data_IF_416681948171
#
_entry.id   IF_416681948171
#
_cell.length_a   1.000
_cell.length_b   1.000
_cell.length_c   1.000
_cell.angle_alpha   90.00
_cell.angle_beta   90.00
_cell.angle_gamma   90.00
#
_symmetry.space_group_name_H-M   'P 1'
#
loop_
_entity.id
_entity.type
_entity.pdbx_description
1 polymer ?
#
# COMPACT_ATOMS: atom_id res chain seq x y z
N UNK A 1 20.01 -9.89 25.06
CA UNK A 1 18.64 -10.66 25.63
C UNK A 1 17.62 -10.52 24.46
N UNK A 2 17.48 -11.77 23.66
CA UNK A 2 16.43 -11.32 22.69
C UNK A 2 15.03 -11.06 23.40
N UNK A 3 14.16 -10.46 23.10
CA UNK A 3 12.82 -10.24 23.39
C UNK A 3 12.17 -10.97 22.13
N UNK A 4 11.78 -12.66 22.42
CA UNK A 4 10.79 -12.87 21.39
C UNK A 4 9.48 -12.18 21.17
N UNK A 5 9.38 -11.20 19.88
CA UNK A 5 8.52 -10.17 19.72
C UNK A 5 7.32 -11.13 19.14
N UNK A 6 6.35 -11.37 20.33
CA UNK A 6 5.15 -11.66 19.82
C UNK A 6 4.07 -11.10 18.78
N UNK A 7 4.64 -11.22 17.67
CA UNK A 7 3.36 -10.61 16.79
C UNK A 7 2.35 -11.03 16.90
N UNK A 8 1.49 -10.05 17.10
CA UNK A 8 -0.04 -10.28 17.56
C UNK A 8 -0.96 -11.24 16.22
N UNK A 9 -1.21 -12.08 17.33
CA UNK A 9 -2.10 -13.19 16.20
C UNK A 9 -3.00 -12.07 15.20
N UNK A 10 -3.42 -12.38 13.95
CA UNK A 10 -3.85 -11.87 12.93
C UNK A 10 -5.37 -12.22 13.09
N UNK A 11 -6.32 -11.44 13.22
CA UNK A 11 -7.68 -11.45 12.84
C UNK A 11 -8.15 -11.89 12.13
N UNK A 12 -8.56 -12.72 11.61
CA UNK A 12 -9.22 -12.59 9.68
C UNK A 12 -10.28 -12.21 9.82
N UNK A 13 -10.82 -11.74 7.99
CA UNK A 13 -11.70 -11.34 7.71
C UNK A 13 -12.60 -11.45 8.69
N UNK A 14 -13.34 -12.74 8.55
CA UNK A 14 -14.31 -13.24 9.69
C UNK A 14 -14.49 -12.53 10.61
N UNK A 15 -13.17 -13.02 11.51
CA UNK A 15 -13.49 -12.39 12.78
C UNK A 15 -13.74 -11.42 13.09
N UNK A 16 -13.29 -10.18 12.20
CA UNK A 16 -13.22 -8.74 12.21
C UNK A 16 -14.21 -8.27 12.01
N UNK A 17 -15.28 -8.89 11.32
CA UNK A 17 -16.71 -8.78 10.60
C UNK A 17 -17.53 -9.40 12.16
N UNK A 18 -17.56 -10.33 12.64
CA UNK A 18 -18.33 -11.02 13.44
C UNK A 18 -18.17 -10.11 14.74
N UNK A 19 -16.67 -10.18 15.35
CA UNK A 19 -16.41 -8.62 16.66
C UNK A 19 -17.43 -7.23 15.88
N UNK A 20 -17.62 -6.86 15.07
CA UNK A 20 -18.18 -6.26 14.64
C UNK A 20 -20.26 -6.10 14.57
N UNK A 21 -20.44 -7.43 14.48
CA UNK A 21 -22.01 -8.02 14.32
C UNK A 21 -22.17 -8.28 15.75
N UNK A 22 -21.77 -8.85 16.34
CA UNK A 22 -22.00 -9.22 17.55
C UNK A 22 -22.36 -8.04 18.59
N UNK A 23 -22.07 -7.22 18.76
CA UNK A 23 -22.95 -5.72 19.49
C UNK A 23 -24.24 -5.84 18.79
N UNK A 24 -24.38 -5.77 17.54
CA UNK A 24 -25.74 -5.84 16.97
C UNK A 24 -26.52 -6.95 17.18
N UNK A 25 -26.32 -7.63 16.75
CA UNK A 25 -27.01 -9.41 17.08
C UNK A 25 -27.56 -9.16 18.90
N UNK A 26 -26.22 -9.05 19.54
CA UNK A 26 -27.09 -9.09 21.05
C UNK A 26 -28.27 -7.89 20.76
N UNK A 27 -27.78 -6.56 20.56
CA UNK A 27 -29.18 -5.39 21.12
C UNK A 27 -30.53 -6.02 19.93
N UNK A 28 -30.06 -6.55 18.93
CA UNK A 28 -31.61 -7.40 18.40
C UNK A 28 -32.31 -8.42 18.68
N UNK A 29 -31.37 -9.46 19.53
CA UNK A 29 -32.16 -10.45 20.66
C UNK A 29 -32.27 -10.18 21.83
N UNK A 30 -31.55 -9.06 22.40
CA UNK A 30 -31.82 -8.91 23.97
C UNK A 30 -30.88 -10.56 24.59
N UNK A 31 -29.72 -10.50 23.90
CA UNK A 31 -29.06 -11.35 24.78
C UNK A 31 -27.63 -11.47 24.52
N UNK A 32 -26.49 -11.74 25.60
CA UNK A 32 -24.84 -11.55 24.66
C UNK A 32 -24.72 -12.73 23.74
N UNK A 33 -23.89 -12.70 23.06
CA UNK A 33 -22.93 -13.57 21.84
C UNK A 33 -21.53 -13.87 22.37
N UNK A 34 -20.98 -15.23 22.44
CA UNK A 34 -19.80 -15.44 22.42
C UNK A 34 -18.84 -15.16 21.42
N UNK A 35 -17.42 -15.08 21.09
CA UNK A 35 -16.66 -14.46 20.47
C UNK A 35 -16.68 -16.10 19.52
N UNK A 36 -16.94 -15.92 18.89
CA UNK A 36 -17.14 -17.09 17.39
C UNK A 36 -18.11 -17.94 17.51
N UNK A 37 -19.20 -17.29 17.92
CA UNK A 37 -20.83 -17.86 17.37
C UNK A 37 -21.03 -17.88 16.34
N UNK A 38 -21.96 -18.95 15.43
CA UNK A 38 -22.40 -18.88 14.48
C UNK A 38 -24.17 -18.82 14.57
N UNK A 39 -24.37 -17.50 14.25
CA UNK A 39 -25.75 -16.82 13.76
C UNK A 39 -26.20 -18.10 13.09
N UNK A 40 -27.71 -18.72 13.27
CA UNK A 40 -28.60 -18.88 12.15
C UNK A 40 -29.13 -18.11 11.49
N UNK A 41 -29.91 -18.83 10.43
CA UNK A 41 -30.50 -17.89 9.38
C UNK A 41 -31.69 -16.95 9.80
N UNK A 42 -32.37 -17.73 10.73
CA UNK A 42 -33.29 -17.31 11.43
C UNK A 42 -33.27 -16.18 12.32
N UNK A 43 -31.82 -16.08 12.98
CA UNK A 43 -31.04 -14.91 13.68
C UNK A 43 -31.10 -13.54 13.09
N UNK A 44 -30.64 -14.37 11.88
CA UNK A 44 -30.35 -12.90 11.14
C UNK A 44 -30.82 -12.62 10.42
N UNK A 45 -32.13 -13.16 10.02
CA UNK A 45 -33.36 -12.57 9.62
C UNK A 45 -34.28 -11.50 10.17
N UNK A 46 -34.41 -12.00 11.76
CA UNK A 46 -34.60 -11.24 12.93
C UNK A 46 -34.55 -9.46 12.50
N UNK A 47 -33.44 -9.25 11.63
CA UNK A 47 -32.88 -8.27 11.85
C UNK A 47 -33.65 -7.32 10.70
N UNK A 48 -34.56 -6.03 11.06
CA UNK A 48 -34.87 -5.48 10.42
C UNK A 48 -34.14 -4.04 9.97
N UNK A 49 -34.54 -2.98 9.28
CA UNK A 49 -34.22 -1.75 8.60
C UNK A 49 -34.40 -0.64 10.05
N UNK A 50 -35.82 -1.09 10.38
CA UNK A 50 -36.11 -0.16 11.95
C UNK A 50 -35.18 -0.64 12.53
N UNK A 51 -35.40 -2.18 13.41
CA UNK A 51 -33.84 -2.36 14.52
C UNK A 51 -32.60 -1.88 13.86
N UNK A 52 -31.90 -1.67 12.79
CA UNK A 52 -30.99 -1.09 12.70
C UNK A 52 -30.58 0.52 12.75
N UNK A 53 -31.62 0.91 11.94
CA UNK A 53 -31.74 2.61 12.09
C UNK A 53 -31.82 2.98 13.90
N UNK A 54 -32.45 2.40 14.55
CA UNK A 54 -32.52 2.45 15.74
C UNK A 54 -31.30 2.09 16.70
N UNK A 55 -30.51 0.81 16.14
CA UNK A 55 -29.14 0.68 16.96
C UNK A 55 -28.23 1.79 16.72
N UNK A 56 -27.74 2.10 15.10
CA UNK A 56 -27.08 2.94 14.35
C UNK A 56 -27.36 3.99 15.35
N UNK A 57 -28.59 4.58 15.47
CA UNK A 57 -28.89 6.07 16.49
C UNK A 57 -28.74 6.31 17.79
N UNK A 58 -28.51 5.02 18.49
CA UNK A 58 -28.22 4.72 20.05
C UNK A 58 -26.74 4.69 19.78
N UNK A 59 -25.84 3.92 19.07
CA UNK A 59 -24.56 3.59 19.14
C UNK A 59 -23.73 4.67 18.18
N UNK A 60 -24.54 5.21 17.38
CA UNK A 60 -23.90 6.54 16.93
C UNK A 60 -24.53 7.95 17.82
N UNK A 61 -25.23 8.27 17.88
CA UNK A 61 -25.75 8.95 18.72
C UNK A 61 -26.13 9.65 20.31
N UNK A 62 -25.68 8.48 20.99
CA UNK A 62 -26.46 7.92 22.26
C UNK A 62 -27.98 7.60 21.93
N UNK A 63 -28.72 8.00 21.36
CA UNK A 63 -30.46 8.03 21.61
C UNK A 63 -30.79 7.80 20.08
N UNK A 64 -31.81 6.93 20.60
CA UNK A 64 -32.80 6.54 19.38
C UNK A 64 -34.10 7.73 18.72
N UNK A 65 -33.67 8.81 19.63
CA UNK A 65 -34.93 9.84 19.11
C UNK A 65 -34.06 11.50 18.76
N UNK A 66 -32.61 10.57 17.70
CA UNK A 66 -32.03 11.64 17.36
C UNK A 66 -32.54 12.18 15.91
N UNK A 67 -32.44 13.24 15.82
CA UNK A 67 -32.65 13.67 14.01
C UNK A 67 -31.46 13.79 13.59
N UNK A 68 -30.59 12.40 12.76
CA UNK A 68 -29.79 13.02 12.10
C UNK A 68 -29.07 13.73 11.27
N UNK A 69 -30.16 14.46 10.49
CA UNK A 69 -29.78 15.72 10.04
C UNK A 69 -29.74 17.32 9.88
N UNK A 70 -29.89 17.20 11.22
CA UNK A 70 -30.09 18.22 12.62
C UNK A 70 -28.72 18.51 13.41
N UNK A 71 -28.92 16.73 14.23
CA UNK A 71 -27.50 16.46 15.12
C UNK A 71 -26.60 16.24 14.76
N UNK A 72 -25.10 16.65 14.78
CA UNK A 72 -23.85 15.46 14.67
C UNK A 72 -23.49 14.54 15.30
N UNK A 73 -23.22 13.38 14.59
CA UNK A 73 -22.86 12.15 15.42
C UNK A 73 -21.89 12.16 16.25
N UNK A 74 -21.68 11.39 17.28
CA UNK A 74 -20.95 11.04 18.57
C UNK A 74 -19.55 10.31 18.57
N UNK A 75 -20.05 9.07 18.05
CA UNK A 75 -19.20 7.97 17.70
C UNK A 75 -19.26 7.82 16.05
N UNK A 76 -17.90 6.90 15.79
CA UNK A 76 -17.46 6.66 14.54
C UNK A 76 -18.72 5.15 14.02
N UNK A 77 -19.31 5.38 12.85
CA UNK A 77 -20.23 4.14 12.37
C UNK A 77 -18.80 3.02 11.79
N UNK A 78 -19.30 1.96 12.32
CA UNK A 78 -18.85 0.68 11.85
C UNK A 78 -19.32 -0.05 10.89
N UNK A 79 -18.95 -0.10 9.82
CA UNK A 79 -19.44 -0.68 8.59
C UNK A 79 -19.61 -1.94 7.89
N UNK A 80 -19.43 -2.79 8.81
CA UNK A 80 -19.33 -4.53 9.24
C UNK A 80 -20.37 -5.38 8.73
N UNK A 81 -21.54 -4.93 9.38
CA UNK A 81 -23.08 -5.73 9.47
C UNK A 81 -23.09 -6.46 8.57
N UNK A 82 -23.21 -5.97 7.03
CA UNK A 82 -24.06 -6.91 5.80
C UNK A 82 -23.16 -8.09 5.75
N UNK A 83 -21.96 -8.21 6.15
CA UNK A 83 -21.21 -9.53 5.88
C UNK A 83 -21.69 -11.17 6.29
N UNK A 84 -22.28 -11.02 7.06
CA UNK A 84 -23.47 -12.50 7.27
C UNK A 84 -24.90 -12.17 7.07
N UNK A 85 -25.02 -11.23 6.08
CA UNK A 85 -26.62 -10.85 5.72
C UNK A 85 -26.87 -12.62 4.78
N UNK A 86 -27.97 -13.21 4.98
CA UNK A 86 -28.35 -13.91 4.24
C UNK A 86 -28.44 -13.64 2.29
N UNK A 87 -29.07 -12.68 2.40
CA UNK A 87 -28.82 -12.06 0.90
C UNK A 87 -28.41 -10.77 1.07
N UNK A 88 -27.14 -10.96 -0.21
CA UNK A 88 -26.23 -9.89 0.10
C UNK A 88 -26.22 -8.80 -1.56
N UNK A 89 -27.22 -9.81 -2.26
CA UNK A 89 -27.15 -9.35 -3.79
C UNK A 89 -28.03 -8.45 -3.86
N UNK A 90 -29.91 -8.92 -3.38
CA UNK A 90 -30.61 -8.43 -3.65
C UNK A 90 -30.71 -7.06 -2.70
N UNK A 91 -31.07 -5.67 -2.84
CA UNK A 91 -31.33 -4.39 -1.95
C UNK A 91 -32.71 -4.76 -1.19
N UNK A 92 -32.85 -4.46 0.24
CA UNK A 92 -33.99 -4.70 0.32
C UNK A 92 -35.64 -4.19 0.12
N UNK A 93 -36.09 -4.61 -0.01
CA UNK A 93 -38.00 -4.62 -0.52
C UNK A 93 -38.67 -4.47 0.69
N UNK A 94 -38.79 -2.57 0.09
CA UNK A 94 -39.56 -2.29 1.72
C UNK A 94 -41.46 -2.94 1.48
N UNK A 95 -41.72 -3.18 0.35
CA UNK A 95 -43.07 -3.89 0.27
C UNK A 95 -43.42 -5.17 0.80
N UNK A 96 -42.29 -5.97 0.66
CA UNK A 96 -42.19 -7.51 0.97
C UNK A 96 -41.23 -7.95 1.93
N UNK A 97 -40.83 -6.99 2.67
CA UNK A 97 -40.26 -7.20 4.07
C UNK A 97 -38.90 -8.55 4.15
N UNK A 98 -38.53 -8.48 2.74
CA UNK A 98 -37.19 -9.44 2.03
C UNK A 98 -35.95 -8.80 2.08
N UNK A 99 -34.73 -9.50 1.59
CA UNK A 99 -33.39 -9.44 1.06
C UNK A 99 -32.81 -8.65 2.52
N UNK A 100 -31.84 -7.83 1.69
CA UNK A 100 -30.98 -7.35 2.81
C UNK A 100 -31.16 -6.22 3.18
N UNK A 101 -30.96 -5.96 5.11
CA UNK A 101 -31.79 -4.61 5.67
C UNK A 101 -30.89 -3.67 5.26
N UNK A 102 -29.36 -3.96 5.37
CA UNK A 102 -28.35 -3.10 5.92
C UNK A 102 -28.42 -1.85 4.04
N UNK A 103 -28.87 -2.61 3.18
CA UNK A 103 -29.50 -1.90 1.77
C UNK A 103 -30.46 -0.82 2.05
N UNK A 104 -31.61 -1.06 2.98
CA UNK A 104 -32.65 -0.49 2.86
C UNK A 104 -32.75 0.75 2.63
N UNK A 105 -33.48 1.90 2.34
CA UNK A 105 -33.44 3.07 1.78
C UNK A 105 -33.08 4.09 3.50
N UNK A 106 -34.16 3.50 4.58
CA UNK A 106 -33.66 3.89 5.60
C UNK A 106 -32.53 3.91 6.64
N UNK A 107 -31.86 3.38 5.94
CA UNK A 107 -30.10 2.68 6.61
C UNK A 107 -29.08 3.68 5.70
N UNK A 108 -29.47 3.75 4.09
CA UNK A 108 -29.13 4.81 3.51
C UNK A 108 -29.22 6.22 3.77
N UNK A 109 -30.47 6.35 3.80
CA UNK A 109 -30.33 8.03 4.50
C UNK A 109 -29.86 8.54 6.04
N UNK A 110 -29.64 7.72 6.78
CA UNK A 110 -28.73 7.73 8.07
C UNK A 110 -27.71 7.78 7.98
N UNK A 111 -26.97 7.05 6.78
CA UNK A 111 -25.59 7.11 6.93
C UNK A 111 -25.13 8.41 5.69
N UNK A 112 -26.12 8.98 4.66
CA UNK A 112 -26.06 10.07 4.25
C UNK A 112 -26.17 11.54 4.89
N UNK A 113 -26.86 11.26 5.61
CA UNK A 113 -26.92 12.33 7.01
C UNK A 113 -25.85 12.80 7.55
N UNK A 114 -25.40 11.66 7.98
CA UNK A 114 -24.03 11.66 8.82
C UNK A 114 -23.27 11.83 8.08
N UNK A 115 -23.01 11.71 6.42
CA UNK A 115 -22.00 12.16 5.65
C UNK A 115 -21.87 13.20 5.81
N UNK A 116 -23.07 13.98 5.63
CA UNK A 116 -23.39 15.51 5.58
C UNK A 116 -22.63 16.18 6.22
N UNK A 117 -23.22 15.77 7.59
CA UNK A 117 -22.43 16.71 8.77
C UNK A 117 -20.88 16.43 9.22
N UNK A 118 -20.62 15.42 8.95
CA UNK A 118 -19.01 15.08 9.11
C UNK A 118 -18.38 15.59 7.69
N UNK A 119 -18.93 16.21 6.39
CA UNK A 119 -18.53 17.05 5.38
C UNK A 119 -18.65 18.45 5.91
N UNK A 120 -19.47 18.73 6.82
CA UNK A 120 -20.18 20.15 7.22
C UNK A 120 -18.59 20.30 8.30
N UNK A 121 -18.01 19.67 8.78
CA UNK A 121 -16.80 19.72 10.19
C UNK A 121 -17.77 19.81 11.42
N UNK A 122 -19.21 18.98 11.64
CA UNK A 122 -19.94 18.59 12.44
C UNK A 122 -20.11 17.42 13.05
N UNK A 123 -18.65 16.76 13.67
CA UNK A 123 -18.84 15.66 13.93
C UNK A 123 -17.51 15.44 14.17
N UNK A 124 -16.77 14.00 14.19
CA UNK A 124 -15.78 13.49 14.10
C UNK A 124 -14.92 14.21 13.04
N UNK A 125 -13.65 14.38 13.07
CA UNK A 125 -12.33 15.19 12.76
C UNK A 125 -12.45 13.67 11.12
N UNK A 126 -12.03 14.21 10.52
CA UNK A 126 -11.85 13.52 9.10
C UNK A 126 -9.96 12.57 9.92
N UNK A 127 -10.64 11.25 9.38
CA UNK A 127 -9.51 10.25 8.95
C UNK A 127 -8.43 10.32 8.17
N UNK A 128 -9.08 10.64 6.95
CA UNK A 128 -8.46 10.47 5.82
C UNK A 128 -7.30 11.35 6.07
N UNK A 129 -5.77 10.22 5.22
CA UNK A 129 -4.82 10.86 5.13
C UNK A 129 -4.59 11.42 4.26
N UNK A 130 -3.79 12.53 3.85
CA UNK A 130 -3.46 13.58 2.85
C UNK A 130 -1.62 12.60 2.13
N UNK A 131 -1.50 13.35 1.15
CA UNK A 131 -0.35 12.97 0.58
C UNK A 131 0.78 13.68 1.37
N UNK A 132 1.99 13.09 1.07
CA UNK A 132 2.98 13.87 2.24
C UNK A 132 3.55 14.84 0.62
N UNK A 133 3.93 16.09 1.50
CA UNK A 133 4.63 17.35 0.63
C UNK A 133 6.26 16.99 0.07
N UNK A 134 6.51 16.84 -0.62
CA UNK A 134 8.34 17.12 -1.03
C UNK A 134 9.01 17.21 0.32
N UNK A 135 9.05 17.97 0.62
CA UNK A 135 9.92 18.42 1.93
C UNK A 135 9.66 17.12 3.08
N UNK A 136 8.29 16.72 3.39
CA UNK A 136 8.12 15.68 4.60
C UNK A 136 8.58 14.41 4.07
N UNK A 137 8.58 14.54 2.78
CA UNK A 137 8.82 12.85 2.10
C UNK A 137 10.78 12.66 2.54
N UNK A 138 11.08 13.86 1.60
CA UNK A 138 12.50 13.97 2.15
C UNK A 138 13.73 13.87 3.48
N UNK A 139 12.25 14.46 4.29
CA UNK A 139 12.84 14.05 5.41
C UNK A 139 12.89 13.22 6.40
N UNK A 140 12.01 11.95 6.05
CA UNK A 140 11.49 10.95 6.10
C UNK A 140 12.44 9.91 5.33
N UNK A 141 12.90 10.42 4.26
CA UNK A 141 14.50 9.46 3.55
C UNK A 141 15.85 9.90 4.44
N UNK A 142 16.08 11.52 4.60
CA UNK A 142 16.85 11.54 5.43
C UNK A 142 17.14 10.87 6.78
N UNK A 143 15.56 11.27 7.66
CA UNK A 143 15.57 10.69 8.70
C UNK A 143 16.26 9.17 8.98
N UNK A 144 15.54 8.36 8.02
CA UNK A 144 15.69 7.14 8.38
C UNK A 144 17.21 7.14 7.41
N UNK A 145 17.77 7.13 6.57
CA UNK A 145 19.11 7.00 6.46
C UNK A 145 20.36 7.50 7.30
N UNK A 146 20.75 8.52 8.02
CA UNK A 146 20.89 9.19 8.93
C UNK A 146 21.18 7.95 10.41
N UNK A 147 19.88 7.49 10.67
CA UNK A 147 19.67 6.28 11.71
C UNK A 147 20.90 5.24 11.10
N UNK A 148 21.28 4.59 10.00
CA UNK A 148 22.09 3.47 9.17
C UNK A 148 21.34 2.53 9.78
N UNK A 149 22.19 1.33 9.29
CA UNK A 149 22.13 0.02 10.06
C UNK A 149 20.81 -0.97 8.55
N UNK A 150 20.50 -1.93 9.47
CA UNK A 150 19.34 -2.67 8.67
C UNK A 150 17.80 -1.89 8.79
N UNK A 151 17.21 -1.39 9.58
CA UNK A 151 16.44 -0.68 9.52
C UNK A 151 16.35 0.67 8.59
N UNK A 152 16.81 1.69 9.02
CA UNK A 152 17.22 2.47 8.31
C UNK A 152 17.40 2.40 6.81
N UNK A 153 18.52 2.03 6.41
CA UNK A 153 18.95 1.47 5.00
C UNK A 153 17.26 0.56 4.65
N UNK A 154 16.95 -0.10 4.71
CA UNK A 154 15.81 -1.05 4.33
C UNK A 154 14.70 -0.10 4.58
N UNK A 155 14.33 0.84 5.40
CA UNK A 155 13.15 1.60 5.51
C UNK A 155 13.34 3.13 4.39
N UNK A 156 14.65 3.09 3.82
CA UNK A 156 14.88 4.26 2.89
C UNK A 156 14.20 3.47 1.40
N UNK A 157 14.77 2.60 1.34
CA UNK A 157 14.63 1.61 -0.07
C UNK A 157 13.28 1.32 -0.15
N UNK A 158 12.50 0.47 1.31
CA UNK A 158 10.91 0.49 0.78
C UNK A 158 10.10 1.55 0.38
N UNK A 159 10.73 2.61 1.14
CA UNK A 159 9.33 3.70 0.77
C UNK A 159 9.75 4.72 -0.56
N UNK A 160 11.24 4.33 -1.16
CA UNK A 160 11.47 5.05 -2.49
C UNK A 160 11.02 3.75 -3.42
N UNK A 161 11.03 2.86 -3.04
CA UNK A 161 10.20 1.75 -4.27
C UNK A 161 8.18 1.82 -3.71
N UNK A 162 8.56 2.23 -2.87
CA UNK A 162 6.50 2.53 -3.14
C UNK A 162 6.18 3.43 -3.41
N UNK A 163 6.96 4.54 -3.26
CA UNK A 163 7.01 6.09 -4.34
C UNK A 163 6.99 5.62 -5.58
N UNK A 164 8.30 4.84 -6.06
CA UNK A 164 8.39 5.07 -7.46
C UNK A 164 7.05 3.92 -8.05
N UNK A 165 6.96 3.29 -7.59
CA UNK A 165 5.74 1.68 -8.27
C UNK A 165 4.34 2.75 -8.23
N UNK A 166 4.31 3.80 -7.03
CA UNK A 166 2.96 3.98 -6.62
C UNK A 166 2.24 2.63 -5.90
N UNK A 167 3.05 2.14 -5.18
CA UNK A 167 2.09 0.53 -4.61
C UNK A 167 1.40 1.21 -3.67
N UNK A 168 1.22 -0.09 -3.16
CA UNK A 168 0.61 0.01 -1.63
C UNK A 168 1.54 -0.66 -0.47
N UNK A 169 1.47 -0.86 0.70
CA UNK A 169 2.70 -0.99 1.50
C UNK A 169 2.40 -2.54 1.28
N UNK A 170 1.08 -3.00 1.41
CA UNK A 170 1.19 -4.58 1.34
C UNK A 170 1.14 -5.33 -0.32
N UNK A 171 1.40 -4.64 -1.05
CA UNK A 171 1.91 -5.08 -2.79
C UNK A 171 3.86 -5.16 -2.67
N UNK A 172 3.98 -3.86 -1.84
CA UNK A 172 5.27 -3.71 -2.06
C UNK A 172 6.44 -4.74 -1.11
N UNK A 173 5.72 -5.05 0.44
CA UNK A 173 5.83 -6.25 0.94
C UNK A 173 6.07 -7.61 0.51
N UNK A 174 5.23 -8.15 -1.14
CA UNK A 174 5.38 -8.91 -1.65
C UNK A 174 6.83 -8.80 -2.86
N UNK A 175 7.26 -7.92 -2.97
CA UNK A 175 8.80 -8.12 -4.18
C UNK A 175 9.58 -8.99 -4.22
N UNK A 176 9.50 -10.09 -4.94
CA UNK A 176 10.37 -11.36 -5.05
C UNK A 176 11.63 -11.12 -5.30
N UNK A 177 12.48 -12.01 -6.06
CA UNK A 177 13.46 -11.70 -6.50
C UNK A 177 13.04 -11.84 -8.62
N UNK A 178 12.59 -12.70 -8.65
CA UNK A 178 12.16 -13.31 -9.91
C UNK A 178 11.67 -11.54 -10.52
N UNK A 179 11.02 -10.87 -9.68
CA UNK A 179 10.16 -9.58 -10.34
C UNK A 179 11.20 -8.28 -10.26
N UNK A 180 12.10 -8.58 -10.39
CA UNK A 180 13.10 -7.39 -10.38
C UNK A 180 14.23 -7.97 -12.05
N UNK A 181 14.08 -6.68 -13.04
CA UNK A 181 14.90 -7.54 -13.98
C UNK A 181 15.30 -6.05 -15.09
N UNK A 182 16.06 -6.57 -15.89
CA UNK A 182 16.70 -5.37 -16.82
C UNK A 182 15.42 -4.89 -17.37
N UNK A 183 15.95 -3.27 -17.59
CA UNK A 183 14.87 -2.83 -18.49
C UNK A 183 14.92 -3.58 -20.17
N UNK A 184 14.04 -4.17 -20.59
CA UNK A 184 14.33 -4.08 -22.15
C UNK A 184 14.57 -3.12 -22.91
N UNK A 185 15.33 -3.73 -24.18
CA UNK A 185 16.03 -2.43 -25.00
C UNK A 185 17.06 -1.71 -24.29
N UNK A 186 17.06 -1.60 -23.54
CA UNK A 186 17.94 0.06 -22.36
C UNK A 186 18.56 -0.80 -20.83
N UNK A 187 19.63 -1.55 -20.87
CA UNK A 187 19.38 -2.45 -19.84
C UNK A 187 20.63 -1.95 -18.78
N UNK A 188 21.43 -0.95 -19.42
CA UNK A 188 21.82 0.24 -18.62
C UNK A 188 21.42 1.29 -18.23
N UNK A 189 20.58 1.66 -18.38
CA UNK A 189 19.33 2.89 -18.19
C UNK A 189 18.76 2.56 -17.25
N UNK A 190 18.05 1.52 -16.57
CA UNK A 190 17.45 1.20 -15.54
C UNK A 190 17.05 -0.53 -15.32
N UNK A 191 16.15 -0.33 -14.48
CA UNK A 191 15.34 -2.06 -14.54
C UNK A 191 14.15 -2.03 -14.40
N UNK A 192 13.31 -2.92 -14.55
CA UNK A 192 11.88 -3.03 -14.38
C UNK A 192 11.69 -3.83 -13.12
N UNK A 193 10.27 -3.54 -12.37
CA UNK A 193 9.75 -4.04 -11.01
C UNK A 193 8.32 -4.60 -11.17
N UNK A 194 8.48 -5.85 -11.36
CA UNK A 194 6.81 -5.99 -11.17
C UNK A 194 6.30 -6.48 -9.75
N UNK A 195 4.74 -5.79 -9.71
CA UNK A 195 4.35 -6.29 -8.25
C UNK A 195 3.30 -7.38 -8.60
N UNK A 196 3.10 -8.17 -7.98
CA UNK A 196 2.35 -9.27 -8.12
C UNK A 196 1.23 -9.05 -7.25
N UNK A 197 -0.10 -8.83 -7.62
CA UNK A 197 -1.75 -9.12 -6.79
C UNK A 197 -1.61 -8.34 -5.92
N UNK A 198 -2.42 -7.07 -6.57
CA UNK A 198 -3.29 -6.11 -5.40
C UNK A 198 -4.35 -6.22 -5.31
N UNK A 199 -5.39 -6.03 -4.70
CA UNK A 199 -6.48 -5.91 -4.27
C UNK A 199 -7.70 -5.81 -5.51
N UNK A 200 -7.13 -5.03 -6.17
CA UNK A 200 -7.94 -5.11 -7.64
C UNK A 200 -7.00 -5.53 -8.97
N UNK A 201 -5.89 -6.64 -8.68
CA UNK A 201 -5.53 -7.64 -10.35
C UNK A 201 -5.41 -8.39 -9.54
N UNK A 202 -6.04 -9.52 -10.85
CA UNK A 202 -6.64 -10.41 -10.78
C UNK A 202 -6.28 -11.55 -11.71
N UNK A 203 -5.22 -10.76 -12.82
CA UNK A 203 -4.59 -11.46 -13.52
C UNK A 203 -3.29 -10.77 -14.08
N UNK A 204 -2.47 -11.43 -15.01
CA UNK A 204 -1.55 -10.95 -15.16
C UNK A 204 -1.22 -9.69 -16.03
N UNK A 205 -2.16 -9.83 -16.96
CA UNK A 205 -2.09 -8.65 -17.65
C UNK A 205 -2.83 -7.40 -16.67
N UNK A 206 -3.10 -7.08 -15.36
CA UNK A 206 -3.25 -6.29 -14.47
C UNK A 206 -1.92 -5.95 -13.40
N UNK A 207 -1.19 -6.95 -14.07
CA UNK A 207 0.40 -6.33 -13.23
C UNK A 207 1.44 -6.15 -14.14
N UNK A 208 1.60 -5.32 -14.70
CA UNK A 208 2.48 -5.04 -15.84
C UNK A 208 3.79 -4.63 -15.14
N UNK A 209 5.12 -4.95 -16.00
CA UNK A 209 6.09 -4.40 -15.51
C UNK A 209 6.24 -3.14 -15.22
N UNK A 210 6.59 -2.14 -14.43
CA UNK A 210 7.05 -0.83 -14.59
C UNK A 210 8.60 -0.42 -14.10
N UNK A 211 8.61 0.75 -14.71
CA UNK A 211 10.08 0.84 -15.00
C UNK A 211 10.70 1.94 -13.91
N UNK A 212 11.94 1.39 -13.46
CA UNK A 212 12.29 2.26 -12.43
C UNK A 212 13.70 3.16 -13.06
N UNK A 213 13.98 4.47 -12.69
CA UNK A 213 15.55 5.06 -12.97
C UNK A 213 15.60 5.53 -11.73
N UNK A 214 16.85 5.81 -12.16
CA UNK A 214 17.58 6.60 -11.14
C UNK A 214 17.60 7.87 -10.85
N UNK A 215 17.22 8.29 -10.00
CA UNK A 215 16.89 9.75 -9.77
C UNK A 215 18.26 11.15 -9.57
N UNK A 216 18.54 12.06 -9.85
CA UNK A 216 19.56 13.26 -9.62
C UNK A 216 19.40 13.27 -8.19
N UNK A 217 18.48 13.53 -7.77
CA UNK A 217 17.96 13.70 -6.07
C UNK A 217 18.04 12.30 -5.64
N UNK A 218 19.21 11.91 -4.58
CA UNK A 218 19.24 10.78 -3.96
C UNK A 218 17.59 10.41 -3.32
N UNK A 219 17.37 11.42 -2.39
CA UNK A 219 16.40 10.59 -1.68
C UNK A 219 14.96 10.32 -2.73
N UNK A 220 14.66 10.21 -3.70
CA UNK A 220 13.98 9.67 -4.87
C UNK A 220 14.90 8.94 -5.64
N UNK A 221 16.03 8.41 -5.41
CA UNK A 221 16.84 7.24 -6.43
C UNK A 221 16.56 6.42 -5.86
N UNK A 222 15.43 5.88 -6.62
CA UNK A 222 15.31 4.28 -6.12
C UNK A 222 16.27 3.46 -6.55
N UNK A 223 16.82 3.31 -7.70
CA UNK A 223 18.34 2.90 -8.04
C UNK A 223 18.91 2.34 -6.63
N UNK A 224 19.67 3.76 -6.47
CA UNK A 224 20.71 4.19 -5.02
C UNK A 224 20.30 3.17 -4.17
N UNK A 225 18.84 3.49 -3.26
CA UNK A 225 18.67 3.21 -1.94
C UNK A 225 18.24 2.17 -2.04
N UNK A 226 17.28 1.47 -3.20
CA UNK A 226 17.32 -0.20 -3.31
C UNK A 226 18.51 -0.96 -3.62
N UNK A 227 19.59 -0.58 -4.16
CA UNK A 227 21.03 -1.01 -4.17
C UNK A 227 21.66 -1.13 -2.98
N UNK A 228 21.80 0.44 -1.87
CA UNK A 228 22.31 -0.31 -0.65
C UNK A 228 21.46 -1.01 -0.02
N UNK A 229 20.25 -1.24 -0.03
CA UNK A 229 19.76 -2.22 0.86
C UNK A 229 20.01 -3.48 0.39
N UNK A 230 19.66 -3.81 -0.80
CA UNK A 230 19.90 -5.31 -1.35
C UNK A 230 21.67 -5.74 -1.10
N UNK A 231 22.46 -4.81 -0.76
CA UNK A 231 24.15 -5.10 -0.52
C UNK A 231 23.95 -5.52 0.97
N UNK A 232 23.27 -5.10 1.66
CA UNK A 232 22.95 -4.86 2.96
C UNK A 232 22.41 -6.74 3.33
N UNK A 233 21.39 -6.73 2.65
CA UNK A 233 20.48 -7.53 2.33
C UNK A 233 21.32 -9.06 2.24
N UNK A 234 21.73 -9.15 1.29
CA UNK A 234 22.71 -10.30 1.02
C UNK A 234 23.86 -10.46 1.85
N UNK A 235 24.65 -9.51 2.20
CA UNK A 235 25.25 -9.43 3.75
C UNK A 235 24.60 -9.97 4.83
N UNK A 236 24.13 -9.49 5.37
CA UNK A 236 22.90 -10.06 6.64
C UNK A 236 22.12 -11.65 6.29
N UNK A 237 21.96 -11.70 5.01
CA UNK A 237 20.93 -12.65 5.41
C UNK A 237 21.43 -14.15 3.78
N UNK A 238 22.79 -14.52 3.93
CA UNK A 238 23.39 -15.10 3.04
C UNK A 238 22.52 -16.68 2.12
N UNK A 239 21.32 -16.37 2.91
CA UNK A 239 20.50 -17.60 2.77
C UNK A 239 19.63 -17.08 1.75
N UNK A 240 19.19 -17.66 0.72
CA UNK A 240 17.85 -17.76 -0.09
C UNK A 240 16.27 -16.52 0.92
N UNK A 241 16.24 -15.54 0.46
CA UNK A 241 14.73 -14.80 0.49
C UNK A 241 14.22 -14.76 -0.57
N UNK A 242 13.13 -15.14 -0.34
CA UNK A 242 12.02 -14.77 -1.71
C UNK A 242 11.85 -13.33 -1.79
N UNK A 243 11.50 -12.59 -0.67
CA UNK A 243 11.20 -11.25 -0.63
C UNK A 243 12.49 -10.39 -0.27
N UNK A 244 12.81 -9.29 -1.66
CA UNK A 244 13.66 -8.36 -1.63
C UNK A 244 13.47 -8.00 -0.13
N UNK A 245 12.53 -7.55 0.24
CA UNK A 245 12.29 -6.62 1.22
C UNK A 245 12.01 -7.48 2.61
N UNK A 246 12.98 -8.62 2.89
CA UNK A 246 12.79 -9.54 4.33
C UNK A 246 13.91 -9.02 5.13
N UNK A 247 13.81 -7.76 5.36
CA UNK A 247 14.47 -7.44 6.77
C UNK A 247 14.24 -8.01 7.63
N UNK A 248 15.32 -8.14 9.07
CA UNK A 248 15.57 -9.17 10.44
C UNK A 248 14.93 -10.29 9.55
N UNK A 249 15.74 -11.24 8.56
CA UNK A 249 15.19 -12.25 8.25
C UNK A 249 13.84 -12.45 7.64
N UNK A 250 13.14 -11.88 7.74
CA UNK A 250 11.76 -11.66 7.64
C UNK A 250 11.57 -12.71 6.32
N UNK A 251 10.76 -13.70 6.37
CA UNK A 251 10.79 -14.69 4.94
C UNK A 251 8.61 -14.42 5.03
N UNK A 252 7.84 -13.32 5.06
CA UNK A 252 6.83 -13.81 5.02
C UNK A 252 5.88 -12.28 4.90
N UNK A 253 5.58 -12.02 3.67
CA UNK A 253 5.10 -10.39 2.84
C UNK A 253 4.41 -9.52 4.51
N UNK A 254 3.28 -10.28 4.93
CA UNK A 254 2.67 -9.88 6.42
C UNK A 254 3.77 -9.21 7.56
N UNK A 255 4.66 -10.25 7.85
CA UNK A 255 5.44 -9.77 8.64
C UNK A 255 6.25 -8.33 7.93
N UNK A 256 6.50 -8.59 7.12
CA UNK A 256 7.59 -7.05 5.98
C UNK A 256 6.71 -5.99 6.16
N UNK A 257 5.54 -6.05 5.98
CA UNK A 257 4.54 -5.28 5.82
C UNK A 257 4.17 -3.97 7.40
N UNK A 258 4.01 -5.30 8.43
CA UNK A 258 3.76 -5.14 9.31
C UNK A 258 4.88 -4.23 9.88
N UNK A 259 5.93 -4.48 10.30
CA UNK A 259 7.65 -3.73 10.30
C UNK A 259 7.19 -2.69 9.42
N UNK A 260 7.22 -2.52 8.42
CA UNK A 260 7.33 -0.97 7.87
C UNK A 260 6.41 -0.10 8.45
N UNK A 261 5.01 -0.91 8.28
CA UNK A 261 4.04 -0.34 9.22
C UNK A 261 4.48 0.63 10.61
N UNK A 262 5.35 -0.53 11.44
CA UNK A 262 5.91 -0.03 12.70
C UNK A 262 6.83 1.07 12.48
N UNK A 263 8.05 0.64 11.60
CA UNK A 263 9.20 1.79 11.85
C UNK A 263 8.68 3.22 11.41
N UNK A 264 7.98 3.28 10.22
CA UNK A 264 7.03 4.65 9.73
C UNK A 264 6.46 4.91 10.53
N UNK A 265 5.47 4.38 11.36
CA UNK A 265 4.52 5.36 12.36
C UNK A 265 5.74 5.45 13.44
N UNK A 266 6.64 4.95 14.11
CA UNK A 266 8.03 5.46 14.82
C UNK A 266 8.45 6.93 14.53
N UNK A 267 9.16 6.77 13.14
CA UNK A 267 9.28 7.84 12.68
C UNK A 267 8.68 8.82 12.74
N UNK A 268 7.31 9.00 12.04
CA UNK A 268 6.02 10.17 11.67
C UNK A 268 6.03 10.61 13.29
N UNK A 269 6.15 9.71 14.60
CA UNK A 269 5.77 10.15 15.74
C UNK A 269 6.90 10.81 16.53
N UNK A 270 8.36 11.04 15.84
CA UNK A 270 9.49 11.22 16.17
C UNK A 270 9.46 12.82 16.39
N UNK A 271 10.24 13.45 17.14
CA UNK A 271 10.13 15.06 17.22
C UNK A 271 10.93 15.68 16.47
N UNK A 272 11.79 14.76 15.15
CA UNK A 272 12.91 15.33 14.40
C UNK A 272 11.53 15.69 13.22
N UNK A 273 10.60 14.59 12.90
CA UNK A 273 10.08 14.48 12.01
C UNK A 273 8.84 15.64 12.06
N UNK A 274 8.85 17.27 10.68
CA UNK A 274 7.74 18.28 10.75
C UNK A 274 6.97 18.03 9.97
N UNK A 275 6.01 18.19 9.93
CA UNK A 275 4.63 18.09 8.83
C UNK A 275 5.06 19.84 8.90
N UNK A 276 4.82 19.72 7.30
CA UNK A 276 4.71 20.92 7.07
C UNK A 276 3.10 21.48 6.71
N UNK A 277 2.45 20.76 7.40
CA UNK A 277 0.69 20.81 6.97
C UNK A 277 0.08 20.09 7.98
N UNK A 278 -1.25 20.94 8.73
CA UNK A 278 -1.82 20.08 9.48
C UNK A 278 -2.24 18.42 8.61
N UNK A 279 -2.67 17.41 9.48
CA UNK A 279 -3.57 16.18 8.81
C UNK A 279 -2.72 14.93 9.27
N UNK A 280 -3.26 14.32 8.84
CA UNK A 280 -2.92 12.71 9.15
C UNK A 280 -2.11 12.39 8.02
N UNK A 281 -0.61 11.52 7.95
CA UNK A 281 0.31 11.02 7.25
C UNK A 281 0.23 9.50 7.44
N UNK A 282 1.33 9.04 6.52
CA UNK A 282 1.19 7.48 6.75
C UNK A 282 1.79 6.28 5.26
N UNK A 283 2.03 5.33 5.33
CA UNK A 283 2.37 4.59 3.97
C UNK A 283 1.38 5.00 3.03
N UNK A 284 0.34 4.90 3.43
CA UNK A 284 -0.57 5.50 2.58
C UNK A 284 -0.70 6.98 1.62
N UNK A 285 0.14 8.00 2.80
CA UNK A 285 0.30 9.25 2.36
C UNK A 285 1.67 9.58 0.94
N UNK A 286 2.64 8.48 1.08
CA UNK A 286 3.68 8.12 0.37
C UNK A 286 3.27 7.91 -0.91
N UNK A 287 2.21 6.77 -1.19
CA UNK A 287 1.76 6.42 -2.73
C UNK A 287 1.21 7.57 -3.08
N UNK A 288 0.20 8.73 -2.40
CA UNK A 288 -0.23 9.61 -2.74
C UNK A 288 0.45 10.63 -3.15
N UNK A 289 1.85 10.36 -2.61
CA UNK A 289 2.89 11.71 -2.76
C UNK A 289 3.44 11.20 -3.77
N UNK A 290 3.58 10.00 -4.16
CA UNK A 290 4.10 9.49 -5.77
C UNK A 290 3.10 9.76 -6.97
N UNK A 291 1.78 9.63 -6.43
CA UNK A 291 0.95 10.01 -7.78
C UNK A 291 0.52 11.64 -7.71
N UNK A 292 0.41 12.21 -6.71
CA UNK A 292 0.72 14.00 -6.46
C UNK A 292 1.73 14.46 -7.81
N UNK A 293 3.02 13.56 -7.48
CA UNK A 293 4.41 14.43 -8.43
C UNK A 293 4.48 13.94 -9.29
N UNK A 294 3.77 12.72 -10.27
CA UNK A 294 2.99 12.24 -11.24
C UNK A 294 2.57 13.37 -12.09
N UNK A 295 1.34 13.59 -11.19
CA UNK A 295 0.05 14.53 -12.01
C UNK A 295 0.56 15.95 -11.89
N UNK A 296 1.46 16.86 -11.16
CA UNK A 296 1.94 17.70 -11.10
C UNK A 296 2.90 17.75 -12.27
N UNK A 297 3.84 17.07 -12.39
CA UNK A 297 4.70 17.09 -13.51
C UNK A 297 4.34 16.72 -14.96
N UNK A 298 2.95 16.88 -15.33
CA UNK A 298 2.24 16.75 -16.37
C UNK A 298 1.86 15.15 -17.03
N UNK A 299 2.33 14.12 -16.51
CA UNK A 299 1.55 12.52 -16.70
C UNK A 299 -0.19 13.00 -16.44
N UNK A 300 -0.70 12.13 -17.38
CA UNK A 300 -2.14 12.03 -17.66
C UNK A 300 -2.49 11.72 -16.07
N UNK A 301 -4.02 11.11 -16.23
CA UNK A 301 -4.85 10.63 -15.28
C UNK A 301 -4.54 9.38 -15.71
N UNK A 302 -4.87 8.71 -16.83
CA UNK A 302 -3.87 7.28 -17.17
C UNK A 302 -2.82 6.74 -17.33
N UNK A 303 -2.46 7.55 -17.48
CA UNK A 303 -0.71 7.44 -17.38
C UNK A 303 -0.51 6.93 -16.13
N UNK A 304 -1.23 7.93 -15.12
CA UNK A 304 -0.30 7.52 -13.58
C UNK A 304 -1.51 6.17 -12.78
N UNK A 305 -2.75 5.87 -13.65
CA UNK A 305 -3.88 5.06 -13.63
C UNK A 305 -3.06 3.57 -14.06
N UNK A 306 -2.47 3.49 -15.23
CA UNK A 306 -1.68 2.50 -16.15
C UNK A 306 -0.24 2.42 -14.99
N UNK A 307 -0.04 2.77 -14.80
CA UNK A 307 1.70 3.24 -13.75
C UNK A 307 1.10 2.63 -12.33
N UNK A 308 0.37 3.09 -11.33
CA UNK A 308 -0.27 2.56 -10.47
C UNK A 308 -1.45 1.87 -10.09
N UNK A 309 -1.49 0.79 -11.27
CA UNK A 309 -2.29 0.06 -11.62
C UNK A 309 -3.68 -0.45 -11.14
N UNK A 310 -4.16 0.74 -11.72
CA UNK A 310 -5.65 1.06 -11.31
C UNK A 310 -6.50 0.98 -12.49
N UNK A 311 -7.26 0.28 -12.18
CA UNK A 311 -8.61 -0.59 -13.05
C UNK A 311 -9.89 0.08 -12.65
N UNK A 312 -10.69 0.99 -13.39
CA UNK A 312 -12.45 0.82 -12.84
C UNK A 312 -13.37 0.46 -13.97
N UNK A 313 -12.93 0.48 -15.45
CA UNK A 313 -13.92 -0.60 -16.41
C UNK A 313 -13.02 -0.74 -17.46
N UNK A 314 -13.29 -2.02 -17.69
CA UNK A 314 -12.49 -2.38 -19.05
C UNK A 314 -12.95 -1.88 -20.52
N UNK A 315 -11.66 -1.59 -20.74
CA UNK A 315 -12.03 -0.65 -22.36
C UNK A 315 -11.07 -1.76 -23.05
N UNK A 316 -11.91 -1.74 -24.82
CA UNK A 316 -10.99 -2.56 -25.27
C UNK A 316 -9.56 -2.28 -25.79
N UNK A 317 -9.18 -1.13 -25.80
CA UNK A 317 -7.65 -1.05 -25.33
C UNK A 317 -7.23 -2.12 -24.66
N UNK A 318 -7.43 -2.01 -23.19
CA UNK A 318 -6.91 -3.22 -22.48
C UNK A 318 -6.72 -4.53 -22.61
N UNK A 319 -7.83 -4.92 -24.34
CA UNK A 319 -7.68 -6.40 -24.29
C UNK A 319 -6.68 -6.61 -25.87
N UNK A 320 -6.00 -5.13 -26.34
CA UNK A 320 -5.79 -5.46 -28.07
C UNK A 320 -3.91 -4.88 -27.55
N UNK A 321 -3.54 -3.70 -26.47
CA UNK A 321 -2.41 -3.24 -25.58
C UNK A 321 -2.06 -4.67 -25.17
N UNK A 322 -0.42 -4.27 -25.41
CA UNK A 322 0.08 -5.16 -24.60
C UNK A 322 0.21 -5.13 -23.27
N UNK A 323 0.17 -5.75 -22.16
CA UNK A 323 0.35 -5.63 -20.87
C UNK A 323 1.53 -4.37 -20.52
N UNK A 324 2.94 -4.26 -20.66
CA UNK A 324 3.64 -3.39 -20.60
C UNK A 324 3.78 -2.42 -22.13
N UNK A 325 3.95 -1.34 -21.81
CA UNK A 325 3.91 -0.22 -22.38
C UNK A 325 4.83 0.96 -22.23
N UNK A 326 6.02 0.62 -22.66
CA UNK A 326 7.47 0.99 -22.15
C UNK A 326 7.32 2.87 -22.04
N UNK A 327 6.63 3.05 -23.24
CA UNK A 327 6.85 5.00 -23.09
C UNK A 327 5.64 5.39 -22.01
N UNK A 328 4.73 5.05 -22.07
CA UNK A 328 3.58 5.47 -20.90
C UNK A 328 4.49 5.29 -19.57
N UNK A 329 4.89 3.93 -19.26
CA UNK A 329 4.94 3.80 -17.97
C UNK A 329 6.79 4.68 -17.72
N UNK A 330 7.67 4.52 -18.99
CA UNK A 330 8.57 5.71 -18.89
C UNK A 330 8.34 7.45 -18.59
N UNK A 331 6.94 7.40 -19.13
CA UNK A 331 6.50 9.29 -18.75
C UNK A 331 6.55 9.15 -17.21
N UNK A 332 5.66 8.57 -16.38
CA UNK A 332 5.30 8.39 -15.29
C UNK A 332 6.63 8.34 -14.33
N UNK A 333 7.35 7.48 -14.38
CA UNK A 333 8.77 6.41 -13.91
C UNK A 333 9.66 7.85 -14.08
N UNK A 334 10.16 8.30 -15.46
CA UNK A 334 10.69 10.14 -15.29
C UNK A 334 10.15 10.76 -14.36
N UNK A 335 9.18 11.09 -14.03
CA UNK A 335 8.23 12.08 -13.31
C UNK A 335 8.16 12.08 -11.97
N UNK A 336 8.86 10.45 -11.41
CA UNK A 336 8.79 10.59 -9.98
C UNK A 336 9.97 10.59 -9.78
N UNK A 337 11.20 10.84 -10.77
CA UNK A 337 12.62 11.06 -10.56
C UNK A 337 12.82 12.85 -10.36
N UNK A 338 13.42 13.01 -9.15
CA UNK A 338 13.12 14.53 -8.97
C UNK A 338 14.59 14.87 -8.99
N UNK A 339 14.80 16.21 -9.90
CA UNK A 339 16.13 16.81 -10.70
C UNK A 339 16.10 16.43 -12.21
N UNK A 340 15.76 14.93 -12.15
CA UNK A 340 15.40 14.39 -13.64
C UNK A 340 16.19 13.08 -13.12
N UNK A 341 15.48 12.06 -14.43
CA UNK A 341 16.27 10.65 -14.55
C UNK A 341 17.42 10.64 -14.69
N UNK A 342 18.23 9.88 -14.23
CA UNK A 342 19.27 9.40 -14.42
C UNK A 342 20.00 7.90 -14.65
N UNK A 343 21.39 7.85 -15.26
CA UNK A 343 21.33 6.54 -15.40
C UNK A 343 23.09 6.51 -15.04
N UNK A 344 23.16 5.26 -14.34
CA UNK A 344 24.82 5.20 -13.52
C UNK A 344 25.33 4.42 -14.54
N UNK A 345 26.67 5.22 -14.89
CA UNK A 345 27.94 5.15 -15.97
C UNK A 345 29.07 4.97 -15.04
N UNK A 346 29.54 3.81 -15.58
CA UNK A 346 31.24 3.64 -14.82
C UNK A 346 32.00 4.46 -15.87
N UNK A 347 32.87 5.08 -15.46
CA UNK A 347 33.87 6.34 -16.46
C UNK A 347 34.11 5.95 -16.97
N UNK A 348 34.91 6.22 -18.14
CA UNK A 348 35.75 5.56 -19.15
C UNK A 348 36.97 5.70 -18.76
N UNK A 349 38.13 4.75 -19.08
CA UNK A 349 39.31 4.26 -18.40
C UNK A 349 39.71 4.58 -16.67
N UNK A 350 38.45 4.00 -16.25
CA UNK A 350 38.63 4.49 -14.42
C UNK A 350 39.25 2.99 -13.98
N UNK A 351 39.44 1.66 -15.03
CA UNK A 351 39.64 0.57 -14.28
C UNK A 351 38.24 0.00 -13.72
N UNK A 352 37.19 0.00 -13.46
CA UNK A 352 35.90 -0.54 -12.85
C UNK A 352 35.67 -1.25 -13.91
N UNK A 353 35.26 -1.96 -13.50
CA UNK A 353 34.26 -3.55 -14.46
C UNK A 353 32.77 -3.79 -13.72
N UNK A 354 31.98 -4.14 -14.74
CA UNK A 354 30.74 -4.60 -13.78
C UNK A 354 31.00 -5.34 -12.85
N UNK A 355 32.31 -6.70 -13.30
CA UNK A 355 32.87 -7.81 -12.49
C UNK A 355 33.32 -7.10 -11.14
N UNK A 356 33.81 -6.07 -11.26
CA UNK A 356 34.47 -5.31 -10.22
C UNK A 356 33.98 -4.64 -8.96
N UNK A 357 32.37 -4.19 -9.45
CA UNK A 357 30.95 -3.64 -9.16
C UNK A 357 30.52 -4.68 -8.42
N UNK A 358 30.35 -5.70 -8.60
CA UNK A 358 30.03 -7.04 -8.24
C UNK A 358 30.84 -7.58 -7.02
N UNK A 359 32.35 -8.22 -7.61
CA UNK A 359 33.18 -8.23 -6.35
C UNK A 359 33.04 -7.31 -5.19
N UNK A 360 33.23 -6.15 -4.96
CA UNK A 360 33.82 -5.17 -4.03
C UNK A 360 33.07 -4.00 -3.81
N UNK A 361 31.28 -3.72 -4.45
CA UNK A 361 30.47 -2.55 -4.24
C UNK A 361 29.39 -3.49 -3.03
N UNK A 362 29.89 -4.71 -2.60
CA UNK A 362 28.93 -5.63 -1.34
C UNK A 362 29.54 -5.02 -0.14
N UNK A 363 30.52 -3.92 -0.30
CA UNK A 363 30.92 -3.75 1.36
C UNK A 363 30.51 -2.24 1.54
N UNK A 364 30.36 -1.47 0.94
CA UNK A 364 30.00 0.25 1.17
C UNK A 364 28.89 0.79 1.22
N UNK A 365 28.42 0.93 2.40
CA UNK A 365 27.27 1.50 2.93
C UNK A 365 27.28 3.35 2.44
N UNK A 366 27.12 3.59 1.35
CA UNK A 366 26.80 5.16 1.27
C UNK A 366 27.29 6.11 0.07
N UNK A 367 27.50 5.70 -1.08
CA UNK A 367 28.53 6.03 -2.00
C UNK A 367 27.00 6.03 -3.25
N UNK A 368 27.89 6.81 -4.30
CA UNK A 368 27.47 7.12 -5.44
C UNK A 368 26.85 6.32 -6.76
N UNK A 369 28.15 4.69 -6.28
CA UNK A 369 28.49 3.22 -7.21
C UNK A 369 26.89 2.94 -7.04
N UNK A 370 25.98 3.17 -6.41
CA UNK A 370 24.87 1.89 -6.11
C UNK A 370 23.91 1.82 -7.01
N UNK A 371 23.47 2.23 -7.60
CA UNK A 371 22.73 2.28 -8.58
C UNK A 371 23.16 1.89 -9.57
N UNK A 372 24.53 1.77 -10.15
CA UNK A 372 25.69 0.95 -11.03
C UNK A 372 25.21 -0.67 -10.65
N UNK A 373 25.50 -0.98 -9.55
CA UNK A 373 25.32 -2.19 -8.28
C UNK A 373 24.76 -3.11 -9.15
N UNK A 374 23.11 -2.20 -8.79
CA UNK A 374 22.01 -2.90 -9.04
C UNK A 374 21.85 -3.00 -10.28
N UNK A 375 22.66 -2.34 -11.76
CA UNK A 375 21.94 -3.04 -12.60
C UNK A 375 23.04 -3.69 -13.39
N UNK A 376 24.08 -4.01 -12.55
CA UNK A 376 25.07 -5.02 -13.12
C UNK A 376 24.57 -6.10 -12.05
N UNK A 377 23.83 -6.27 -11.18
CA UNK A 377 23.44 -7.29 -10.65
C UNK A 377 22.40 -8.26 -10.89
N UNK A 378 21.16 -7.40 -11.48
CA UNK A 378 20.33 -7.64 -12.10
C UNK A 378 20.53 -8.31 -13.59
N UNK A 379 21.78 -7.81 -14.40
CA UNK A 379 21.98 -8.44 -15.44
C UNK A 379 22.59 -9.60 -15.19
N UNK A 380 23.63 -9.63 -14.41
CA UNK A 380 24.55 -11.14 -14.22
C UNK A 380 23.59 -12.05 -14.09
N UNK A 381 22.67 -12.03 -12.87
CA UNK A 381 21.47 -13.59 -12.53
C UNK A 381 20.52 -13.62 -13.87
N UNK A 382 20.25 -12.56 -14.72
CA UNK A 382 20.01 -12.99 -16.06
C UNK A 382 20.99 -14.22 -16.72
N UNK A 383 22.06 -14.03 -16.12
CA UNK A 383 22.94 -14.88 -17.29
C UNK A 383 23.35 -15.99 -16.65
N UNK A 384 22.79 -16.57 -15.07
CA UNK A 384 23.23 -17.42 -14.62
C UNK A 384 21.33 -18.23 -14.43
N UNK A 385 20.62 -17.87 -14.98
CA UNK A 385 19.01 -18.69 -15.11
C UNK A 385 19.25 -19.11 -16.90
N UNK A 386 19.16 -20.64 -16.94
CA UNK A 386 18.93 -21.26 -17.93
C UNK A 386 17.98 -20.87 -18.58
N UNK A 387 17.71 -20.44 -19.66
CA UNK A 387 16.87 -19.98 -20.76
C UNK A 387 16.19 -20.47 -20.94
N UNK A 388 14.88 -20.62 -20.05
CA UNK A 388 13.94 -21.79 -20.91
C UNK A 388 13.39 -21.07 -21.73
N UNK A 389 13.07 -21.87 -23.18
CA UNK A 389 12.73 -21.38 -24.03
C UNK A 389 11.50 -21.56 -23.72
N UNK A 390 10.58 -20.56 -24.00
CA UNK A 390 8.91 -20.70 -24.00
C UNK A 390 8.89 -21.37 -25.09
#
# INVERSE_FOLDING_TARGET
MSSEQVLPVQKSKVDLNHQAMRPLMSFVHGREYRPGYMWTSDELLALSPEILVRYIKIKVYGSDNVQPDVQPPLHYRSSRSSYFMPNQITPWNETAAISNPTHSTAVNRIIKAMKKMEAARLGRPSQARRAFRPMEFEQVIEIVSSQGGEPGIWLAAYLAFQFSMIARIDDTAKFRAPDLQPLEGFPFFGVTAKLCWSKNCYEERDAPFQILFGAEDLRYCVLGLLASWLELHFLLNPEPNEYFFGAFGLTNPLAIKSSCGYYLRKLIQDEDFILEILGKVGSHSNRKHGVTTARKSGCSKDDTDFHGRWKKSRHQQDTYADTTIPFVDSKVAMALCKGGPIAYVVKDASGITDQWILDYCASFSGGPCCGKYLTALVRNKREELPHKSR
#
